data_IF_229017373212
#
_entry.id   IF_229017373212
#
_cell.length_a   1.000
_cell.length_b   1.000
_cell.length_c   1.000
_cell.angle_alpha   90.00
_cell.angle_beta   90.00
_cell.angle_gamma   90.00
#
_symmetry.space_group_name_H-M   'P 1'
#
loop_
_entity.id
_entity.type
_entity.pdbx_description
1 polymer ?
#
# COMPACT_ATOMS: atom_id res chain seq x y z
N UNK A 1 -68.05 7.33 -11.58
CA UNK A 1 -66.72 6.31 -11.51
C UNK A 1 -65.77 6.53 -12.93
N UNK A 2 -65.46 7.50 -11.82
CA UNK A 2 -63.66 7.43 -12.99
C UNK A 2 -62.34 7.59 -12.31
N UNK A 3 -62.00 6.85 -11.49
CA UNK A 3 -60.48 6.45 -10.73
C UNK A 3 -59.74 6.84 -11.72
N UNK A 4 -59.13 8.12 -11.34
CA UNK A 4 -57.86 8.55 -12.88
C UNK A 4 -57.21 8.41 -11.70
N UNK A 5 -56.22 7.51 -11.68
CA UNK A 5 -55.04 7.20 -11.09
C UNK A 5 -54.10 8.11 -11.01
N UNK A 6 -53.63 8.94 -9.73
CA UNK A 6 -52.53 9.84 -9.58
C UNK A 6 -51.31 8.42 -9.81
N UNK A 7 -50.99 8.78 -10.92
CA UNK A 7 -49.26 8.12 -11.21
C UNK A 7 -48.18 8.63 -10.22
N UNK A 8 -47.88 7.97 -8.64
CA UNK A 8 -46.32 8.70 -8.37
C UNK A 8 -45.91 7.98 -8.71
N UNK A 9 -44.84 8.67 -9.35
CA UNK A 9 -43.59 8.72 -10.16
C UNK A 9 -42.58 8.44 -9.27
N UNK A 10 -42.19 7.76 -8.16
CA UNK A 10 -41.24 7.85 -7.03
C UNK A 10 -40.15 7.69 -7.34
N UNK A 11 -39.07 8.45 -7.72
CA UNK A 11 -37.60 8.25 -8.26
C UNK A 11 -37.10 7.92 -6.95
N UNK A 12 -36.78 6.33 -6.92
CA UNK A 12 -35.81 5.39 -6.40
C UNK A 12 -34.78 5.89 -6.50
N UNK A 13 -34.22 7.16 -5.52
CA UNK A 13 -32.93 7.38 -5.59
C UNK A 13 -31.83 5.74 -5.41
N UNK A 14 -31.40 5.76 -6.15
CA UNK A 14 -30.23 4.62 -5.82
C UNK A 14 -29.53 5.19 -4.64
N UNK A 15 -29.20 4.73 -3.67
CA UNK A 15 -28.03 5.46 -2.21
C UNK A 15 -27.22 4.44 -3.08
N UNK A 16 -26.37 4.56 -3.65
CA UNK A 16 -24.82 3.98 -3.78
C UNK A 16 -24.42 4.04 -2.41
N UNK A 17 -23.99 2.86 -1.95
CA UNK A 17 -22.75 2.60 -0.68
C UNK A 17 -21.62 2.67 -1.64
N UNK A 18 -21.31 4.11 -1.59
CA UNK A 18 -19.93 3.87 -1.78
C UNK A 18 -19.34 2.86 -0.70
N UNK A 19 -18.66 1.65 -0.90
CA UNK A 19 -18.13 0.58 0.04
C UNK A 19 -16.93 1.21 0.54
N UNK A 20 -16.50 1.30 2.04
CA UNK A 20 -15.44 1.76 2.22
C UNK A 20 -14.11 1.26 1.51
N UNK A 21 -13.52 2.39 1.48
CA UNK A 21 -11.84 1.83 0.48
C UNK A 21 -11.08 1.17 1.61
N UNK A 22 -10.89 0.08 1.09
CA UNK A 22 -9.92 -0.95 1.18
C UNK A 22 -8.75 -0.47 1.99
N UNK A 23 -8.22 -0.95 3.29
CA UNK A 23 -7.18 -0.80 4.20
C UNK A 23 -5.79 -1.67 3.81
N UNK A 24 -4.86 -0.90 4.26
CA UNK A 24 -3.71 -1.96 3.70
C UNK A 24 -3.23 -2.66 5.10
N UNK A 25 -3.08 -3.94 4.70
CA UNK A 25 -2.58 -4.96 5.80
C UNK A 25 -1.41 -5.57 6.21
N UNK A 26 -0.29 -5.55 5.25
CA UNK A 26 0.94 -5.23 5.33
C UNK A 26 1.56 -4.63 4.30
N UNK A 27 2.97 -4.40 4.42
CA UNK A 27 3.94 -4.56 3.05
C UNK A 27 5.17 -4.84 3.20
N UNK A 28 5.52 -5.56 1.60
CA UNK A 28 6.70 -6.30 1.25
C UNK A 28 7.76 -5.36 1.08
N UNK A 29 8.81 -5.28 1.79
CA UNK A 29 9.83 -4.15 0.57
C UNK A 29 11.05 -4.97 0.15
N UNK A 30 11.02 -4.91 -1.46
CA UNK A 30 12.26 -5.34 -2.27
C UNK A 30 12.95 -4.47 -2.69
N UNK A 31 14.40 -4.83 -3.68
CA UNK A 31 14.55 -3.99 -4.69
C UNK A 31 14.32 -3.67 -5.83
N UNK A 32 12.91 -4.05 -6.26
CA UNK A 32 11.89 -3.98 -7.14
C UNK A 32 11.03 -2.67 -6.78
N UNK A 33 10.77 -2.70 -5.64
CA UNK A 33 9.81 -1.89 -5.24
C UNK A 33 8.76 -3.10 -3.52
N UNK A 34 7.58 -2.00 -3.45
CA UNK A 34 6.77 -2.43 -2.35
C UNK A 34 5.63 -3.39 -2.89
N UNK A 35 5.27 -4.16 -2.05
CA UNK A 35 4.34 -4.66 -2.71
C UNK A 35 3.07 -4.93 -1.37
N UNK A 36 2.16 -4.19 -1.22
CA UNK A 36 1.06 -4.04 -0.20
C UNK A 36 -0.04 -5.10 -0.67
N UNK A 37 -0.23 -5.96 0.53
CA UNK A 37 -1.24 -6.25 1.38
C UNK A 37 -2.57 -5.74 1.13
N UNK A 38 -3.93 -5.61 0.70
CA UNK A 38 -5.22 -4.69 1.24
C UNK A 38 -6.09 -5.75 1.22
N UNK A 39 -6.89 -5.09 1.92
CA UNK A 39 -8.19 -6.07 3.17
C UNK A 39 -9.25 -6.77 2.34
N UNK A 40 -9.22 -5.95 1.05
CA UNK A 40 -10.18 -6.62 0.08
C UNK A 40 -9.72 -7.85 -0.71
N UNK A 41 -8.65 -8.43 -0.14
CA UNK A 41 -7.55 -9.34 -1.28
C UNK A 41 -6.89 -8.68 -2.05
N UNK A 42 -6.71 -7.33 -2.32
CA UNK A 42 -5.77 -6.59 -3.83
C UNK A 42 -4.41 -6.69 -3.12
N UNK A 43 -3.65 -6.98 -4.37
CA UNK A 43 -2.08 -6.72 -4.21
C UNK A 43 -1.97 -5.49 -4.58
N UNK A 44 -1.39 -4.35 -4.17
CA UNK A 44 -0.74 -2.79 -4.65
C UNK A 44 0.21 -3.20 -4.54
N UNK A 45 0.82 -2.08 -6.30
CA UNK A 45 2.39 -2.09 -5.89
C UNK A 45 3.06 -0.60 -6.14
N UNK A 46 4.11 -0.52 -5.75
CA UNK A 46 5.16 1.34 -5.91
C UNK A 46 6.20 0.25 -6.27
N UNK A 47 6.52 0.98 -7.06
CA UNK A 47 7.76 0.66 -7.98
C UNK A 47 8.87 1.66 -7.60
N UNK A 48 10.09 0.57 -6.96
CA UNK A 48 10.90 1.61 -6.98
C UNK A 48 11.77 2.65 -7.93
N UNK A 49 12.57 3.64 -7.58
CA UNK A 49 13.05 4.14 -8.73
C UNK A 49 14.26 3.43 -9.49
N UNK A 50 14.72 3.67 -10.46
CA UNK A 50 16.59 3.24 -10.95
C UNK A 50 17.25 4.28 -9.88
N UNK A 51 18.25 3.68 -9.17
CA UNK A 51 18.99 4.08 -8.51
C UNK A 51 19.10 4.00 -6.72
N UNK A 52 18.04 2.76 -6.70
CA UNK A 52 18.04 2.96 -4.83
C UNK A 52 17.98 4.41 -4.12
N UNK A 53 17.82 4.04 -2.62
CA UNK A 53 17.37 5.41 -2.31
C UNK A 53 15.56 5.27 -1.40
N UNK A 54 15.60 6.04 -0.60
CA UNK A 54 14.15 6.39 -0.19
C UNK A 54 13.55 6.99 -1.27
N UNK A 55 11.77 6.69 -1.85
CA UNK A 55 11.27 7.10 -2.79
C UNK A 55 9.80 7.25 -2.40
N UNK A 56 8.92 7.80 -3.11
CA UNK A 56 7.26 7.86 -3.35
C UNK A 56 6.74 7.84 -4.33
N UNK A 57 5.65 7.79 -4.23
CA UNK A 57 4.55 7.78 -5.15
C UNK A 57 3.25 7.79 -4.99
N UNK A 58 2.50 6.36 -5.89
CA UNK A 58 0.84 6.76 -5.62
C UNK A 58 0.83 4.98 -6.24
N UNK A 59 0.31 4.24 -5.54
CA UNK A 59 0.19 2.66 -5.45
C UNK A 59 -0.36 2.46 -6.91
N UNK A 60 -0.58 1.39 -7.53
CA UNK A 60 -0.79 0.97 -8.78
C UNK A 60 -1.63 -0.45 -8.52
N UNK A 61 -2.64 -1.15 -9.35
CA UNK A 61 -3.33 -2.03 -9.52
C UNK A 61 -4.15 -1.81 -8.19
N UNK A 62 -4.85 -0.82 -7.07
CA UNK A 62 -5.94 -0.37 -6.30
C UNK A 62 -6.89 0.04 -7.12
N UNK A 63 -7.91 -0.37 -6.10
CA UNK A 63 -9.66 0.07 -6.41
C UNK A 63 -9.38 1.95 -6.11
N UNK A 64 -8.13 2.30 -5.56
CA UNK A 64 -8.16 3.94 -5.73
C UNK A 64 -6.75 4.37 -4.97
N UNK A 65 -6.64 5.72 -5.49
CA UNK A 65 -5.18 6.03 -5.22
C UNK A 65 -4.68 6.41 -4.04
N UNK A 66 -3.55 5.44 -3.49
CA UNK A 66 -2.81 5.65 -2.05
C UNK A 66 -1.53 5.96 -2.38
N UNK A 67 -1.75 7.20 -2.49
CA UNK A 67 -0.35 7.95 -1.92
C UNK A 67 0.56 7.24 -0.72
N UNK A 68 1.92 6.88 -1.21
CA UNK A 68 3.42 6.31 -0.57
C UNK A 68 4.29 7.32 -0.28
N UNK A 69 4.60 6.74 0.81
CA UNK A 69 6.14 7.65 0.89
C UNK A 69 7.05 5.78 1.62
N UNK A 70 8.23 5.52 1.10
CA UNK A 70 9.39 5.17 1.49
C UNK A 70 10.43 5.56 2.18
N UNK A 71 10.85 5.58 3.46
CA UNK A 71 12.16 5.84 4.13
C UNK A 71 12.99 4.68 4.55
N UNK A 72 14.00 4.58 3.62
CA UNK A 72 15.33 3.87 3.67
C UNK A 72 15.93 3.85 5.27
N UNK A 73 15.67 3.47 6.28
CA UNK A 73 17.07 3.33 7.05
C UNK A 73 18.35 2.69 6.74
N UNK A 74 19.28 4.03 6.51
CA UNK A 74 20.65 3.36 5.96
C UNK A 74 21.02 3.35 7.16
N UNK A 75 20.76 3.78 8.63
CA UNK A 75 21.09 3.52 9.45
C UNK A 75 23.14 3.15 9.76
N UNK A 76 23.29 4.65 9.87
CA UNK A 76 24.63 5.11 9.58
C UNK A 76 25.48 4.19 9.67
N UNK A 77 25.61 3.20 8.59
CA UNK A 77 26.50 2.22 8.67
C UNK A 77 26.60 1.71 6.58
N UNK A 78 27.34 2.54 5.95
CA UNK A 78 27.24 2.16 4.54
C UNK A 78 27.79 0.63 3.97
N UNK A 79 28.30 -0.40 5.12
CA UNK A 79 28.61 -1.81 4.61
C UNK A 79 27.10 -2.37 4.78
N UNK A 80 25.97 -2.20 5.13
CA UNK A 80 24.90 -3.00 5.24
C UNK A 80 24.05 -2.75 4.05
N UNK A 81 24.18 -1.38 3.08
CA UNK A 81 23.81 -1.60 1.52
C UNK A 81 24.65 -2.49 0.87
N UNK A 82 25.83 -2.47 0.91
CA UNK A 82 26.54 -3.85 0.03
C UNK A 82 26.30 -4.97 0.45
N UNK A 83 26.05 -5.32 2.04
CA UNK A 83 25.78 -6.77 2.70
C UNK A 83 24.18 -7.19 1.62
N UNK A 84 22.96 -6.25 1.52
CA UNK A 84 22.05 -6.95 0.76
C UNK A 84 22.24 -7.01 -0.73
N UNK A 85 23.29 -6.08 -1.34
CA UNK A 85 23.35 -6.27 -2.51
C UNK A 85 24.15 -7.96 -2.88
N UNK A 86 25.02 -8.35 -1.80
CA UNK A 86 26.15 -9.26 -1.79
C UNK A 86 25.22 -10.23 -1.21
N UNK A 87 24.76 -10.22 -0.78
CA UNK A 87 24.05 -11.86 -0.16
C UNK A 87 22.85 -11.87 -0.40
N UNK A 88 22.05 -10.80 -1.63
CA UNK A 88 21.08 -11.34 -3.09
C UNK A 88 21.95 -12.19 -3.83
N UNK A 89 22.95 -12.02 -4.34
CA UNK A 89 23.78 -12.94 -4.81
C UNK A 89 23.98 -13.96 -4.77
N UNK A 90 24.24 -14.57 -3.21
CA UNK A 90 24.43 -16.02 -2.97
C UNK A 90 23.04 -16.13 -2.50
N UNK A 91 21.69 -16.10 -3.25
CA UNK A 91 20.32 -16.49 -2.92
C UNK A 91 19.94 -16.17 -1.05
N UNK A 92 20.52 -15.28 -0.23
CA UNK A 92 20.41 -15.09 1.00
C UNK A 92 19.38 -13.74 0.73
N UNK A 93 17.78 -13.75 0.58
CA UNK A 93 16.93 -12.56 0.30
C UNK A 93 16.45 -11.66 1.76
N UNK A 94 17.74 -10.48 2.17
CA UNK A 94 17.27 -9.69 3.07
C UNK A 94 16.42 -8.65 2.24
N UNK A 95 15.42 -8.50 2.82
CA UNK A 95 14.54 -6.96 2.87
C UNK A 95 15.30 -6.20 3.56
N UNK A 96 15.24 -5.04 2.48
CA UNK A 96 15.64 -3.54 3.28
C UNK A 96 14.96 -3.36 4.55
N UNK A 97 15.54 -2.56 5.30
CA UNK A 97 15.35 -2.14 6.11
C UNK A 97 14.19 -0.63 5.98
N UNK A 98 13.47 -0.36 6.01
CA UNK A 98 12.59 0.59 5.44
C UNK A 98 11.78 0.86 6.34
N UNK A 99 11.02 2.25 6.36
CA UNK A 99 9.67 2.45 6.59
C UNK A 99 8.66 2.70 5.19
N UNK A 100 7.47 2.32 5.55
CA UNK A 100 6.56 2.27 4.55
C UNK A 100 5.45 3.22 5.38
N UNK A 101 5.04 4.71 4.36
CA UNK A 101 3.75 5.32 4.94
C UNK A 101 3.11 5.31 4.04
N UNK A 102 2.00 4.90 3.99
CA UNK A 102 0.72 4.81 2.86
C UNK A 102 -0.57 5.74 3.23
N UNK A 103 -0.61 6.86 2.93
CA UNK A 103 -1.47 7.92 2.80
C UNK A 103 -2.90 6.98 2.13
N UNK A 104 -4.03 7.12 3.19
CA UNK A 104 -5.41 6.39 2.31
C UNK A 104 -6.32 7.60 1.70
N UNK A 105 -7.58 7.20 1.45
CA UNK A 105 -8.81 7.49 1.67
C UNK A 105 -9.61 8.56 2.35
N UNK A 106 -9.95 9.38 2.68
CA UNK A 106 -10.41 9.89 4.09
C UNK A 106 -9.06 10.43 5.01
N UNK A 107 -8.25 10.41 4.67
CA UNK A 107 -7.59 10.99 5.76
C UNK A 107 -6.40 10.17 6.63
N UNK A 108 -6.22 8.68 6.45
CA UNK A 108 -6.36 7.94 7.26
C UNK A 108 -4.48 7.79 6.58
N UNK A 109 -3.83 7.26 7.68
CA UNK A 109 -2.12 7.66 7.31
C UNK A 109 -1.98 5.80 7.94
N UNK A 110 -1.20 5.09 7.57
CA UNK A 110 -0.67 3.65 8.13
C UNK A 110 0.53 3.66 7.73
N UNK A 111 1.88 3.32 8.50
CA UNK A 111 3.00 3.34 8.72
C UNK A 111 3.66 1.68 8.91
N UNK A 112 4.03 1.25 8.13
CA UNK A 112 4.49 -0.18 8.07
C UNK A 112 6.15 -0.05 8.45
N UNK A 113 7.01 -0.96 9.03
CA UNK A 113 8.21 -1.61 9.04
C UNK A 113 8.91 -2.87 8.22
N UNK A 114 9.62 -2.56 7.56
CA UNK A 114 10.37 -3.64 6.30
C UNK A 114 12.02 -3.54 7.61
N UNK A 115 12.18 -4.86 7.71
CA UNK A 115 11.54 -6.55 7.98
C UNK A 115 10.42 -6.57 8.92
N UNK A 116 9.54 -6.58 9.31
CA UNK A 116 8.84 -6.99 10.32
C UNK A 116 9.33 -6.85 11.81
N UNK A 117 9.52 -6.27 13.01
CA UNK A 117 9.91 -6.70 13.76
C UNK A 117 9.75 -7.96 14.31
N UNK A 118 11.53 -8.86 14.71
CA UNK A 118 11.29 -10.04 15.00
C UNK A 118 10.20 -10.54 16.27
N UNK A 119 9.39 -11.19 16.51
CA UNK A 119 9.00 -11.05 17.60
C UNK A 119 10.04 -11.94 18.60
N UNK A 120 10.82 -11.64 18.91
CA UNK A 120 11.91 -12.37 20.09
C UNK A 120 11.74 -11.91 21.45
N UNK A 121 10.70 -12.20 22.15
CA UNK A 121 10.26 -11.98 23.76
C UNK A 121 11.52 -13.47 24.28
#
# INVERSE_FOLDING_TARGET
MRLTALMIALPIALAGCVGSPSRPLGVDVSAAGIEVSMSNRQTCVGPAPAGGGSWSGTLQGCDSPYPYRVTLDEGGNPIRGTLVEVFGAIGLQLSPIATVEIDGPAGNTWTFTSPPPSQFD
#
